data_IF_520981078795
#
_entry.id   IF_520981078795
#
_cell.length_a   1.000
_cell.length_b   1.000
_cell.length_c   1.000
_cell.angle_alpha   90.00
_cell.angle_beta   90.00
_cell.angle_gamma   90.00
#
_symmetry.space_group_name_H-M   'P 1'
#
loop_
_entity.id
_entity.type
_entity.pdbx_description
1 polymer ?
#
# COMPACT_ATOMS: atom_id res chain seq x y z
N UNK A 1 -8.05 -26.92 -37.47
CA UNK A 1 -6.81 -26.38 -36.66
C UNK A 1 -6.87 -24.79 -36.20
N UNK A 2 -7.96 -24.07 -36.99
CA UNK A 2 -8.39 -22.72 -37.01
C UNK A 2 -9.05 -22.67 -35.34
N UNK A 3 -9.58 -23.21 -34.90
CA UNK A 3 -10.27 -23.16 -33.94
C UNK A 3 -9.74 -23.22 -32.31
N UNK A 4 -8.43 -24.02 -32.56
CA UNK A 4 -7.24 -24.33 -31.80
C UNK A 4 -6.85 -23.05 -30.87
N UNK A 5 -6.40 -22.09 -31.90
CA UNK A 5 -5.79 -20.90 -31.75
C UNK A 5 -6.86 -20.19 -31.02
N UNK A 6 -7.64 -20.17 -30.88
CA UNK A 6 -8.91 -18.70 -30.41
C UNK A 6 -8.87 -19.32 -29.07
N UNK A 7 -8.90 -20.81 -28.69
CA UNK A 7 -8.86 -20.95 -27.51
C UNK A 7 -7.84 -21.02 -26.33
N UNK A 8 -6.38 -21.01 -27.30
CA UNK A 8 -5.54 -20.72 -26.43
C UNK A 8 -5.15 -19.33 -26.30
N UNK A 9 -5.53 -18.24 -26.92
CA UNK A 9 -5.44 -17.09 -27.13
C UNK A 9 -6.85 -16.67 -25.63
N UNK A 10 -7.60 -17.07 -25.42
CA UNK A 10 -8.60 -17.23 -24.41
C UNK A 10 -7.65 -17.42 -22.91
N UNK A 11 -6.81 -18.29 -22.87
CA UNK A 11 -6.02 -19.23 -21.63
C UNK A 11 -5.33 -17.61 -21.86
N UNK A 12 -4.65 -17.00 -22.64
CA UNK A 12 -3.30 -15.99 -22.09
C UNK A 12 -4.18 -14.74 -21.17
N UNK A 13 -5.45 -14.35 -21.86
CA UNK A 13 -5.84 -13.68 -20.57
C UNK A 13 -6.12 -13.76 -19.47
N UNK A 14 -6.32 -14.94 -18.56
CA UNK A 14 -6.16 -15.07 -17.51
C UNK A 14 -5.64 -15.42 -16.49
N UNK A 15 -4.16 -14.90 -16.99
CA UNK A 15 -2.82 -15.18 -15.78
C UNK A 15 -2.08 -13.60 -15.32
N UNK A 16 -2.78 -12.86 -14.93
CA UNK A 16 -2.97 -12.15 -14.16
C UNK A 16 -3.66 -12.57 -13.15
N UNK A 17 -2.80 -13.18 -11.55
CA UNK A 17 -3.28 -13.98 -10.17
C UNK A 17 -4.08 -13.55 -10.29
N UNK A 18 -5.03 -13.91 -9.63
CA UNK A 18 -6.56 -14.10 -8.61
C UNK A 18 -6.77 -12.35 -8.37
N UNK A 19 -7.59 -11.84 -8.78
CA UNK A 19 -7.55 -9.92 -8.48
C UNK A 19 -8.83 -10.69 -7.48
N UNK A 20 -9.32 -11.53 -6.98
CA UNK A 20 -10.45 -11.83 -5.87
C UNK A 20 -9.84 -12.68 -4.64
N UNK A 21 -8.19 -12.84 -4.17
CA UNK A 21 -7.79 -13.15 -3.08
C UNK A 21 -8.41 -11.89 -1.96
N UNK A 22 -9.07 -12.34 -0.98
CA UNK A 22 -9.15 -11.55 0.12
C UNK A 22 -8.26 -10.60 0.73
N UNK A 23 -6.75 -11.40 0.60
CA UNK A 23 -5.96 -10.77 0.68
C UNK A 23 -5.01 -9.62 -0.24
N UNK A 24 -5.61 -9.41 -1.03
CA UNK A 24 -5.17 -8.45 -2.54
C UNK A 24 -5.97 -7.67 -2.29
N UNK A 25 -7.08 -7.58 -1.91
CA UNK A 25 -8.32 -6.86 -1.97
C UNK A 25 -8.30 -5.86 -0.69
N UNK A 26 -7.81 -6.77 0.24
CA UNK A 26 -8.07 -6.01 1.89
C UNK A 26 -6.63 -4.78 1.39
N UNK A 27 -5.20 -5.19 0.88
CA UNK A 27 -3.83 -4.57 0.69
C UNK A 27 -4.02 -3.54 -0.39
N UNK A 28 -4.96 -3.72 -1.47
CA UNK A 28 -5.51 -2.15 -2.05
C UNK A 28 -6.71 -1.63 -1.61
N UNK A 29 -7.71 -2.29 -0.69
CA UNK A 29 -8.37 -1.73 0.25
C UNK A 29 -7.69 -0.01 1.75
N UNK A 30 -6.60 -1.08 1.71
CA UNK A 30 -6.26 -0.21 3.15
C UNK A 30 -5.11 0.45 2.43
N UNK A 31 -5.20 0.12 1.31
CA UNK A 31 -3.81 1.30 0.48
C UNK A 31 -2.40 0.90 0.92
N UNK A 32 -1.58 -0.49 1.23
CA UNK A 32 -0.87 -0.54 1.80
C UNK A 32 0.73 -0.57 1.72
N UNK A 33 0.73 -0.21 0.28
CA UNK A 33 1.79 0.32 -0.37
C UNK A 33 2.01 2.14 -0.35
N UNK A 34 0.87 2.39 -0.15
CA UNK A 34 1.21 3.88 -0.02
C UNK A 34 0.65 4.67 1.75
N UNK A 35 0.89 3.62 2.39
CA UNK A 35 0.34 4.36 3.97
C UNK A 35 1.53 4.51 4.47
N UNK A 36 2.40 4.44 4.64
CA UNK A 36 3.62 5.11 5.18
C UNK A 36 3.68 6.59 4.11
N UNK A 37 4.22 6.77 2.83
CA UNK A 37 3.85 7.95 2.01
C UNK A 37 2.96 8.52 2.48
N UNK A 38 1.90 8.37 2.58
CA UNK A 38 0.64 9.20 3.05
C UNK A 38 0.82 9.55 4.68
N UNK A 39 0.97 8.97 5.45
CA UNK A 39 1.66 8.89 7.04
C UNK A 39 2.41 10.34 6.72
N UNK A 40 3.31 9.96 5.93
CA UNK A 40 4.72 10.95 5.75
C UNK A 40 4.10 12.32 5.22
N UNK A 41 3.26 12.56 4.26
CA UNK A 41 2.67 13.55 3.71
C UNK A 41 1.50 14.62 4.53
N UNK A 42 0.66 13.71 5.19
CA UNK A 42 -0.17 14.58 6.37
C UNK A 42 0.92 15.05 7.88
N UNK A 43 1.64 14.50 7.79
CA UNK A 43 3.08 14.94 9.19
C UNK A 43 3.43 15.95 8.51
N UNK A 44 3.93 15.87 7.30
CA UNK A 44 4.62 17.11 6.39
C UNK A 44 4.00 18.60 6.66
N UNK A 45 2.76 18.16 6.12
CA UNK A 45 1.43 19.42 6.12
C UNK A 45 1.31 20.14 7.59
N UNK A 46 1.12 18.63 8.32
CA UNK A 46 0.69 19.14 9.94
C UNK A 46 1.93 20.12 10.71
N UNK A 47 3.11 19.87 10.56
CA UNK A 47 4.20 20.00 10.41
C UNK A 47 4.44 21.79 10.40
N UNK A 48 4.36 21.62 9.09
CA UNK A 48 4.03 22.70 8.34
C UNK A 48 3.67 23.88 9.09
N UNK A 49 1.96 23.77 8.98
CA UNK A 49 1.02 25.03 9.37
C UNK A 49 1.28 24.74 11.14
N UNK A 50 2.00 23.81 11.63
CA UNK A 50 1.98 24.54 13.15
C UNK A 50 3.11 25.03 13.22
N UNK A 51 4.06 25.01 12.58
CA UNK A 51 5.19 25.76 12.93
C UNK A 51 5.70 26.60 12.33
N UNK A 52 5.18 27.00 10.79
CA UNK A 52 5.36 27.74 10.01
C UNK A 52 6.72 27.70 9.13
N UNK A 53 7.38 26.54 9.67
CA UNK A 53 8.83 26.11 9.26
C UNK A 53 8.66 25.30 7.87
N UNK A 54 9.31 25.87 7.08
CA UNK A 54 10.13 24.92 5.67
C UNK A 54 10.43 23.98 6.28
N UNK A 55 11.73 24.27 6.94
CA UNK A 55 12.55 23.16 7.45
C UNK A 55 12.49 22.61 8.85
N UNK A 56 12.79 20.65 8.78
CA UNK A 56 12.92 20.02 9.81
C UNK A 56 14.07 20.68 10.82
N UNK A 57 14.00 20.50 11.79
CA UNK A 57 14.98 19.96 12.98
C UNK A 57 15.00 18.62 12.95
N UNK A 58 16.64 17.76 12.98
CA UNK A 58 16.55 16.71 12.54
C UNK A 58 15.95 16.01 14.14
N UNK A 59 15.62 15.87 15.35
CA UNK A 59 14.72 15.87 15.91
C UNK A 59 13.29 15.73 15.40
N UNK A 60 12.55 16.18 15.05
CA UNK A 60 11.46 16.49 14.26
C UNK A 60 11.41 15.44 13.49
N UNK A 61 12.19 15.66 12.23
CA UNK A 61 12.35 14.54 10.96
C UNK A 61 12.05 13.26 11.82
N UNK A 62 13.25 12.73 12.33
CA UNK A 62 13.23 11.92 13.51
C UNK A 62 11.85 10.97 13.68
N UNK A 63 11.40 12.05 14.25
CA UNK A 63 9.92 11.75 15.08
C UNK A 63 8.85 11.36 13.64
N UNK A 64 8.98 12.56 13.02
CA UNK A 64 8.25 11.85 11.56
C UNK A 64 7.98 10.68 10.92
N UNK A 65 9.27 10.07 10.74
CA UNK A 65 9.58 9.33 10.34
C UNK A 65 9.55 8.34 10.85
N UNK A 66 9.93 8.46 12.15
CA UNK A 66 9.41 7.40 12.78
C UNK A 66 8.49 6.80 13.39
N UNK A 67 7.40 7.54 13.67
CA UNK A 67 6.06 7.68 13.31
C UNK A 67 5.23 6.89 11.94
N UNK A 68 5.86 7.18 10.82
CA UNK A 68 5.33 6.28 9.58
C UNK A 68 6.05 4.99 9.30
N UNK A 69 7.13 4.82 9.55
CA UNK A 69 7.86 3.85 9.25
C UNK A 69 7.03 2.54 9.81
N UNK A 70 7.22 0.99 9.01
CA UNK A 70 6.78 0.35 9.30
C UNK A 70 5.08 -0.06 9.61
N UNK A 71 4.58 1.12 9.15
CA UNK A 71 2.73 1.45 8.74
C UNK A 71 2.92 -0.06 7.18
N UNK A 72 3.32 -0.09 6.42
CA UNK A 72 3.65 -0.51 5.21
C UNK A 72 3.15 -2.26 5.72
N UNK A 73 4.24 -2.45 6.67
CA UNK A 73 4.63 -3.95 6.67
C UNK A 73 3.46 -4.64 7.74
N UNK A 74 3.11 -3.60 8.84
CA UNK A 74 1.84 -3.42 9.45
C UNK A 74 1.07 -3.78 8.92
N UNK A 75 0.56 -2.89 7.64
CA UNK A 75 -1.28 -3.05 6.95
C UNK A 75 -0.71 -4.39 6.54
N UNK A 76 -0.31 -4.92 5.78
CA UNK A 76 0.60 -5.86 5.53
C UNK A 76 0.22 -7.52 6.25
N UNK A 77 0.90 -7.24 7.38
CA UNK A 77 0.57 -8.46 8.23
C UNK A 77 -1.11 -8.54 8.71
N UNK A 78 -1.67 -7.54 9.23
CA UNK A 78 -3.01 -7.41 9.62
C UNK A 78 -3.45 -7.87 8.39
N UNK A 79 -3.88 -7.51 7.18
CA UNK A 79 -4.42 -8.50 6.21
C UNK A 79 -4.28 -9.74 5.57
N UNK A 80 -2.60 -10.13 6.39
CA UNK A 80 -2.67 -11.90 6.14
C UNK A 80 -3.23 -12.03 7.18
N UNK A 81 -3.22 -11.70 8.58
CA UNK A 81 -3.56 -12.61 9.90
C UNK A 81 -5.36 -12.36 9.92
N UNK A 82 -6.04 -11.45 8.73
CA UNK A 82 -7.35 -11.63 8.34
C UNK A 82 -7.87 -12.75 7.65
N UNK A 83 -7.02 -13.45 7.42
CA UNK A 83 -7.67 -15.12 7.10
C UNK A 83 -8.04 -16.11 7.38
N UNK A 84 -8.52 -15.78 8.84
CA UNK A 84 -9.40 -16.55 9.68
C UNK A 84 -10.57 -16.29 9.67
N UNK A 85 -11.97 -16.97 9.37
CA UNK A 85 -13.48 -16.69 8.88
C UNK A 85 -13.70 -15.99 8.13
#
# INVERSE_FOLDING_TARGET
MKLLIVFSSLFLFVQCGSPFSFRSACYERNKCSTIEGDCFLRNDAFYKISTNSPEYSNIDLSAIVGSCLGLEKTCRKNCESGTIF
#
